data_IF_004301728970
#
_entry.id   IF_004301728970
#
_cell.length_a   1.000
_cell.length_b   1.000
_cell.length_c   1.000
_cell.angle_alpha   90.00
_cell.angle_beta   90.00
_cell.angle_gamma   90.00
#
_symmetry.space_group_name_H-M   'P 1'
#
loop_
_entity.id
_entity.type
_entity.pdbx_description
1 polymer ?
#
# COMPACT_ATOMS: atom_id res chain seq x y z
N UNK A 1 -25.23 -8.64 14.06
CA UNK A 1 -23.62 -8.11 14.15
C UNK A 1 -23.01 -6.80 14.38
N UNK A 2 -21.87 -6.39 15.13
CA UNK A 2 -21.48 -4.95 15.33
C UNK A 2 -21.09 -4.35 13.88
N UNK A 3 -21.19 -3.21 13.33
CA UNK A 3 -20.93 -2.62 12.14
C UNK A 3 -19.37 -2.40 12.23
N UNK A 4 -18.50 -2.21 11.18
CA UNK A 4 -17.23 -2.03 11.29
C UNK A 4 -17.00 -0.82 11.91
N UNK A 5 -17.57 0.34 12.28
CA UNK A 5 -17.52 1.06 12.82
C UNK A 5 -17.30 0.91 14.26
N UNK A 6 -18.35 0.14 14.28
CA UNK A 6 -18.46 -0.28 16.21
C UNK A 6 -17.54 -1.28 16.60
N UNK A 7 -17.13 -2.09 15.16
CA UNK A 7 -15.83 -3.09 15.68
C UNK A 7 -14.47 -2.73 15.54
N UNK A 8 -14.29 -1.36 14.84
CA UNK A 8 -12.89 -0.64 14.50
C UNK A 8 -12.30 -0.48 16.00
N UNK A 9 -13.01 0.09 17.44
CA UNK A 9 -12.14 0.32 18.23
C UNK A 9 -11.49 -1.36 19.05
N UNK A 10 -11.92 -1.92 18.86
CA UNK A 10 -11.50 -3.73 18.99
C UNK A 10 -10.85 -3.84 18.01
N UNK A 11 -10.71 -3.87 16.64
CA UNK A 11 -9.73 -4.20 15.47
C UNK A 11 -8.69 -3.61 15.98
N UNK A 12 -8.44 -2.32 16.12
CA UNK A 12 -7.04 -1.13 16.09
C UNK A 12 -6.62 -2.38 17.59
N UNK A 13 -7.29 -2.24 18.47
CA UNK A 13 -6.49 -2.44 19.68
C UNK A 13 -5.65 -4.15 19.60
N UNK A 14 -6.72 -4.92 18.88
CA UNK A 14 -6.38 -6.36 18.61
C UNK A 14 -5.07 -6.37 17.63
N UNK A 15 -5.10 -5.18 17.03
CA UNK A 15 -4.03 -5.20 16.15
C UNK A 15 -2.74 -4.11 16.36
N UNK A 16 -2.75 -3.34 17.33
CA UNK A 16 -1.98 -2.70 18.11
C UNK A 16 -0.54 -3.68 18.78
N UNK A 17 -0.50 -4.62 18.42
CA UNK A 17 0.25 -5.68 18.86
C UNK A 17 2.11 -5.61 18.00
N UNK A 18 2.66 -5.11 17.86
CA UNK A 18 4.16 -4.76 16.64
C UNK A 18 4.06 -6.37 15.89
N UNK A 19 2.99 -6.02 14.84
CA UNK A 19 3.42 -7.09 13.40
C UNK A 19 4.84 -7.97 13.59
N UNK A 20 5.80 -6.92 13.41
CA UNK A 20 6.99 -6.97 13.30
C UNK A 20 7.35 -6.39 12.01
N UNK A 21 6.65 -5.86 11.33
CA UNK A 21 6.93 -5.06 10.42
C UNK A 21 6.56 -3.23 10.52
N UNK A 22 7.60 -2.38 11.34
CA UNK A 22 7.47 -0.87 10.97
C UNK A 22 7.16 -0.74 9.16
N UNK A 23 6.05 -0.20 8.77
CA UNK A 23 5.77 0.62 7.91
C UNK A 23 7.18 1.70 7.93
N UNK A 24 7.94 1.61 6.83
CA UNK A 24 8.92 2.68 6.27
C UNK A 24 8.00 4.02 6.26
N UNK A 25 8.31 4.71 7.74
CA UNK A 25 7.90 5.61 7.83
C UNK A 25 9.30 6.56 7.10
N UNK A 26 8.63 7.39 5.63
CA UNK A 26 9.16 7.79 5.15
C UNK A 26 9.45 9.10 5.02
N UNK A 27 10.42 10.82 5.15
CA UNK A 27 10.17 11.61 5.88
C UNK A 27 9.43 12.73 4.28
N UNK A 28 8.13 13.20 4.96
CA UNK A 28 7.61 14.00 4.00
C UNK A 28 8.78 15.29 3.18
N UNK A 29 9.34 15.63 3.65
CA UNK A 29 11.02 16.57 2.84
C UNK A 29 11.15 16.07 1.57
N UNK A 30 11.04 14.78 1.45
CA UNK A 30 11.59 14.25 0.28
C UNK A 30 10.31 13.20 -0.30
N UNK A 31 9.20 13.12 -1.05
CA UNK A 31 8.69 11.97 -0.84
C UNK A 31 8.93 11.20 -1.99
N UNK A 32 9.55 11.51 -3.19
CA UNK A 32 9.89 10.97 -4.51
C UNK A 32 10.72 9.11 -4.05
N UNK A 33 12.00 9.59 -3.36
CA UNK A 33 12.60 8.05 -2.83
C UNK A 33 11.19 7.38 -1.81
N UNK A 34 10.88 7.69 -1.32
CA UNK A 34 9.63 7.14 -0.42
C UNK A 34 8.67 6.12 -1.58
N UNK A 35 8.39 6.87 -3.07
CA UNK A 35 7.45 6.48 -3.91
C UNK A 35 8.52 4.93 -4.73
N UNK A 36 10.03 5.50 -4.64
CA UNK A 36 10.53 4.75 -5.50
C UNK A 36 10.90 3.29 -4.03
N UNK A 37 11.03 3.64 -3.26
CA UNK A 37 11.20 2.13 -2.49
C UNK A 37 9.85 1.31 -1.98
N UNK A 38 8.71 2.86 -1.98
CA UNK A 38 7.44 2.03 -2.02
C UNK A 38 7.41 0.61 -3.10
N UNK A 39 7.05 1.20 -4.46
CA UNK A 39 7.43 0.38 -5.82
C UNK A 39 8.26 -0.60 -5.43
N UNK A 40 9.55 -0.61 -5.49
CA UNK A 40 10.65 -1.47 -5.21
C UNK A 40 10.13 -2.72 -4.31
N UNK A 41 9.21 -2.37 -3.18
CA UNK A 41 9.25 -3.32 -2.25
C UNK A 41 7.78 -4.30 -2.55
N UNK A 42 7.03 -3.89 -3.59
CA UNK A 42 6.13 -4.48 -4.15
C UNK A 42 6.81 -5.55 -5.11
N UNK A 43 7.85 -5.49 -5.58
CA UNK A 43 8.28 -6.46 -6.72
C UNK A 43 9.53 -7.62 -6.35
N UNK A 44 9.71 -6.68 -4.78
CA UNK A 44 10.59 -8.05 -4.34
C UNK A 44 10.79 -8.26 -3.07
N UNK A 45 11.28 -8.46 -2.07
CA UNK A 45 11.40 -8.25 -0.41
C UNK A 45 12.24 -6.92 0.04
N UNK A 46 11.81 -6.66 1.22
CA UNK A 46 12.14 -5.40 1.91
C UNK A 46 13.43 -5.09 1.94
N UNK A 47 14.49 -6.71 1.96
CA UNK A 47 15.95 -6.32 1.68
C UNK A 47 16.11 -5.71 0.03
N UNK A 48 16.08 -6.50 -0.74
CA UNK A 48 16.31 -6.26 -1.70
C UNK A 48 15.31 -4.78 -2.34
N UNK A 49 14.49 -4.32 -2.24
CA UNK A 49 14.08 -2.44 -2.08
C UNK A 49 14.89 -1.79 -1.44
N UNK A 50 15.33 -2.37 -0.50
CA UNK A 50 16.09 -0.88 -0.02
C UNK A 50 17.69 -1.10 -0.45
N UNK A 51 18.06 -2.12 -1.01
CA UNK A 51 19.27 -2.42 -1.82
C UNK A 51 19.33 -1.86 -2.92
N UNK A 52 17.95 -2.04 -3.73
CA UNK A 52 17.93 -1.20 -4.92
C UNK A 52 17.94 0.13 -4.91
N UNK A 53 17.23 1.05 -3.59
CA UNK A 53 17.20 2.62 -3.83
C UNK A 53 18.52 2.76 -3.31
N UNK A 54 19.54 1.91 -2.30
CA UNK A 54 20.75 2.64 -2.12
C UNK A 54 21.77 2.13 -3.38
N UNK A 55 21.23 1.81 -4.35
CA UNK A 55 22.14 1.43 -5.54
C UNK A 55 21.87 2.70 -7.03
N UNK A 56 20.50 3.00 -6.48
CA UNK A 56 20.02 4.16 -7.53
C UNK A 56 20.63 5.28 -7.17
N UNK A 57 20.70 5.72 -5.72
CA UNK A 57 21.20 6.92 -4.91
C UNK A 57 22.72 6.89 -5.32
N UNK A 58 23.76 5.87 -5.40
CA UNK A 58 24.70 5.58 -5.54
C UNK A 58 25.56 6.34 -7.14
N UNK A 59 24.20 5.78 -8.23
CA UNK A 59 23.74 5.75 -9.36
C UNK A 59 23.75 7.35 -9.58
N UNK A 60 23.22 7.94 -8.75
CA UNK A 60 23.02 9.13 -9.21
C UNK A 60 21.61 9.03 -9.55
N UNK A 61 20.55 8.21 -9.42
CA UNK A 61 19.36 8.11 -9.96
C UNK A 61 18.38 8.11 -9.17
N UNK A 62 18.32 8.96 -7.92
CA UNK A 62 17.76 9.15 -7.12
C UNK A 62 16.60 10.51 -7.62
N UNK A 63 17.31 11.15 -8.36
CA UNK A 63 16.76 12.12 -9.01
C UNK A 63 15.35 11.32 -9.91
N UNK A 64 14.00 12.28 -10.21
CA UNK A 64 12.76 11.86 -10.56
C UNK A 64 13.53 12.45 -12.03
N UNK A 65 13.54 13.35 -12.21
CA UNK A 65 14.43 13.55 -13.63
C UNK A 65 14.89 12.89 -14.55
N UNK A 66 16.32 12.36 -13.74
CA UNK A 66 16.93 11.44 -14.27
C UNK A 66 16.69 10.20 -14.25
N UNK A 67 16.10 9.56 -13.83
CA UNK A 67 15.23 8.54 -13.50
C UNK A 67 14.35 8.55 -14.46
N UNK A 68 13.51 9.10 -14.86
CA UNK A 68 12.09 9.41 -15.58
C UNK A 68 13.21 9.18 -17.43
N UNK A 69 14.17 9.69 -17.48
CA UNK A 69 15.05 10.16 -18.47
C UNK A 69 15.84 9.16 -19.16
N UNK A 70 16.52 8.33 -18.23
CA UNK A 70 17.50 7.08 -18.11
C UNK A 70 16.88 5.99 -19.34
N UNK A 71 18.07 6.04 -20.38
CA UNK A 71 17.71 4.24 -20.88
C UNK A 71 17.31 3.15 -20.19
N UNK A 72 16.36 2.58 -19.99
CA UNK A 72 16.04 1.43 -19.34
C UNK A 72 16.82 0.41 -18.88
N UNK A 73 17.57 0.51 -20.51
CA UNK A 73 18.73 -0.95 -20.11
C UNK A 73 19.77 -0.63 -19.51
N UNK A 74 20.56 0.74 -19.49
CA UNK A 74 21.57 1.27 -19.11
C UNK A 74 21.28 1.32 -17.37
N UNK A 75 20.36 1.54 -17.10
CA UNK A 75 19.83 1.13 -15.62
C UNK A 75 20.03 0.04 -14.96
N UNK A 76 19.47 -1.49 -16.00
CA UNK A 76 19.66 -2.28 -15.59
C UNK A 76 21.14 -2.81 -15.53
N UNK A 77 22.12 -2.49 -16.03
CA UNK A 77 23.31 -2.70 -16.38
C UNK A 77 24.07 -2.15 -15.22
N UNK A 78 23.73 -1.04 -14.82
CA UNK A 78 24.58 0.05 -13.54
C UNK A 78 24.18 -0.98 -11.97
N UNK A 79 22.76 -1.20 -12.11
CA UNK A 79 22.38 -1.94 -11.22
C UNK A 79 22.80 -3.36 -10.90
N UNK A 80 23.25 -4.25 -12.06
CA UNK A 80 23.90 -5.09 -12.40
C UNK A 80 25.33 -5.28 -11.55
N UNK A 81 26.25 -4.18 -11.56
CA UNK A 81 27.48 -3.75 -10.90
C UNK A 81 27.44 -3.81 -9.75
N UNK A 82 26.34 -3.28 -9.30
CA UNK A 82 25.65 -3.53 -7.53
C UNK A 82 25.04 -4.64 -7.30
N UNK A 83 25.43 -5.91 -7.83
CA UNK A 83 24.65 -7.40 -7.66
C UNK A 83 23.39 -7.08 -7.43
N UNK A 84 22.27 -7.08 -8.09
CA UNK A 84 21.60 -6.41 -8.16
C UNK A 84 20.88 -6.64 -9.93
N UNK A 85 20.09 -7.43 -10.39
CA UNK A 85 18.99 -7.91 -11.21
C UNK A 85 17.40 -7.85 -11.59
N UNK A 86 16.89 -6.61 -11.23
CA UNK A 86 15.69 -6.02 -11.74
C UNK A 86 15.22 -6.67 -12.74
N UNK A 87 14.26 -6.95 -12.54
CA UNK A 87 13.11 -7.40 -14.40
C UNK A 87 13.09 -5.75 -14.78
N UNK A 88 13.51 -5.66 -16.46
CA UNK A 88 13.33 -4.34 -16.88
C UNK A 88 11.92 -3.62 -16.85
N UNK A 89 11.19 -4.31 -16.50
CA UNK A 89 9.67 -4.28 -16.34
C UNK A 89 9.34 -3.15 -14.87
N UNK A 90 10.13 -3.80 -14.25
CA UNK A 90 10.56 -2.76 -12.81
C UNK A 90 11.10 -1.48 -12.83
N UNK A 91 12.37 -1.21 -13.87
CA UNK A 91 12.81 -0.35 -14.29
C UNK A 91 11.90 1.09 -14.75
N UNK A 92 11.30 0.20 -16.26
CA UNK A 92 9.77 1.16 -16.66
C UNK A 92 8.83 1.29 -15.73
N UNK A 93 8.56 0.77 -14.65
CA UNK A 93 7.85 1.19 -13.58
C UNK A 93 8.30 2.59 -12.96
N UNK A 94 9.34 2.12 -12.43
CA UNK A 94 10.04 3.02 -11.63
C UNK A 94 10.26 4.50 -12.63
N UNK A 95 9.97 4.15 -13.73
CA UNK A 95 10.36 5.53 -14.50
C UNK A 95 8.67 6.00 -14.91
N UNK A 96 7.82 5.20 -14.97
CA UNK A 96 6.63 6.00 -14.95
C UNK A 96 6.65 6.73 -14.01
N UNK A 97 6.53 6.35 -12.95
CA UNK A 97 6.41 7.21 -11.75
C UNK A 97 7.11 7.98 -11.22
N UNK A 98 8.74 8.38 -12.00
CA UNK A 98 9.06 9.22 -11.81
C UNK A 98 8.19 10.28 -12.70
N UNK A 99 8.19 9.96 -14.13
CA UNK A 99 7.57 11.03 -14.91
C UNK A 99 6.56 11.35 -14.53
N UNK A 100 5.69 10.51 -13.83
CA UNK A 100 4.22 11.26 -13.07
C UNK A 100 4.96 12.02 -11.71
N UNK A 101 5.18 11.37 -10.94
CA UNK A 101 6.06 12.79 -9.89
C UNK A 101 6.13 13.80 -10.20
N UNK A 102 7.55 13.85 -11.57
CA UNK A 102 7.77 15.07 -12.57
C UNK A 102 6.64 15.99 -12.37
N UNK A 103 5.34 15.43 -13.36
CA UNK A 103 4.29 16.50 -13.56
C UNK A 103 3.59 16.74 -12.82
N UNK A 104 3.89 16.51 -11.15
CA UNK A 104 2.76 17.02 -10.21
C UNK A 104 4.09 17.77 -9.05
N UNK A 105 5.21 17.84 -9.48
CA UNK A 105 6.28 17.92 -8.10
C UNK A 105 6.17 19.35 -7.47
N UNK A 106 5.85 20.26 -8.05
CA UNK A 106 5.59 21.86 -7.31
C UNK A 106 4.40 21.54 -6.19
N UNK A 107 3.46 20.86 -6.82
CA UNK A 107 2.24 20.36 -5.93
C UNK A 107 2.58 19.63 -4.52
N UNK A 108 3.84 18.48 -4.98
CA UNK A 108 3.64 17.47 -3.79
C UNK A 108 4.97 18.16 -2.57
N UNK A 109 5.64 19.51 -3.47
CA UNK A 109 6.68 19.87 -2.29
C UNK A 109 6.55 20.80 -2.00
N UNK A 110 5.42 22.02 -2.23
CA UNK A 110 5.38 23.07 -2.28
C UNK A 110 4.58 23.27 -0.60
N UNK A 111 3.96 22.00 -0.29
CA UNK A 111 3.56 22.38 1.30
C UNK A 111 3.61 22.03 2.30
N UNK A 112 5.27 22.75 2.70
CA UNK A 112 5.92 22.53 4.25
C UNK A 112 5.02 22.76 4.86
N UNK A 113 4.62 21.86 5.76
CA UNK A 113 3.86 22.11 7.08
C UNK A 113 2.08 21.54 6.69
N UNK A 114 1.65 21.68 5.87
CA UNK A 114 -0.13 21.48 5.63
C UNK A 114 -0.20 20.25 5.10
N UNK A 115 -1.25 19.70 5.38
CA UNK A 115 -1.77 18.13 5.01
C UNK A 115 -1.59 18.54 3.70
N UNK A 116 -0.96 17.12 3.00
CA UNK A 116 -1.11 17.25 1.26
C UNK A 116 -2.54 17.08 1.04
N UNK A 117 -3.11 17.76 0.24
CA UNK A 117 -4.62 17.10 -0.08
C UNK A 117 -4.55 16.82 -1.23
N UNK A 118 -4.20 15.10 -1.62
CA UNK A 118 -4.18 14.23 -2.56
C UNK A 118 -5.59 14.25 -3.34
N UNK A 119 -5.15 14.66 -4.54
CA UNK A 119 -6.99 14.89 -5.76
C UNK A 119 -6.99 13.48 -6.20
N UNK A 120 -8.46 13.64 -6.01
CA UNK A 120 -8.85 11.80 -7.19
C UNK A 120 -8.10 11.77 -8.25
N UNK A 121 -8.16 12.71 -8.85
CA UNK A 121 -7.54 12.64 -10.24
C UNK A 121 -5.92 12.34 -10.24
N UNK A 122 -5.06 12.31 -9.46
CA UNK A 122 -3.79 11.66 -9.32
C UNK A 122 -4.09 10.45 -8.64
N UNK A 123 -5.02 10.07 -8.13
CA UNK A 123 -5.02 8.07 -7.86
C UNK A 123 -5.73 7.87 -9.34
N UNK A 124 -6.64 8.50 -9.82
CA UNK A 124 -6.79 7.73 -11.14
C UNK A 124 -5.67 7.86 -12.52
N UNK A 125 -4.57 9.05 -11.99
CA UNK A 125 -3.49 8.58 -13.25
C UNK A 125 -2.68 7.38 -12.42
N UNK A 126 -2.02 7.55 -11.35
CA UNK A 126 -1.62 6.64 -11.25
C UNK A 126 -2.01 5.06 -10.91
N UNK A 127 -3.68 4.94 -10.98
CA UNK A 127 -3.60 3.66 -11.57
C UNK A 127 -3.78 3.65 -12.60
N UNK A 128 -3.88 4.45 -13.64
CA UNK A 128 -3.49 4.25 -15.34
C UNK A 128 -2.08 3.68 -15.90
N UNK A 129 -1.24 3.63 -14.60
CA UNK A 129 -0.19 3.55 -15.02
C UNK A 129 0.16 2.16 -15.10
N UNK A 130 0.61 1.75 -16.06
CA UNK A 130 0.92 0.32 -16.68
C UNK A 130 2.00 -0.66 -15.42
N UNK A 131 1.04 -1.05 -14.45
CA UNK A 131 1.62 -2.05 -13.68
C UNK A 131 1.42 -1.50 -12.05
N UNK A 132 0.70 -0.27 -12.23
CA UNK A 132 -0.21 0.28 -11.14
C UNK A 132 -1.62 -0.26 -11.52
N UNK A 133 -1.99 -0.60 -10.65
CA UNK A 133 -3.79 -1.08 -10.26
C UNK A 133 -4.79 -0.03 -9.26
N UNK A 134 -5.81 0.10 -8.56
CA UNK A 134 -6.47 1.00 -7.66
C UNK A 134 -6.07 0.42 -7.09
N UNK A 135 -5.90 -0.48 -6.20
CA UNK A 135 -4.94 -1.09 -4.78
C UNK A 135 -3.80 -0.27 -4.87
N UNK A 136 -3.19 -0.42 -5.63
CA UNK A 136 -1.58 0.04 -5.28
C UNK A 136 -1.14 1.61 -5.48
N UNK A 137 -2.33 2.80 -6.62
CA UNK A 137 -2.53 3.60 -6.16
C UNK A 137 -3.10 4.47 -5.02
N UNK A 138 -4.03 3.74 -3.83
CA UNK A 138 -4.61 3.77 -2.71
C UNK A 138 -3.54 3.41 -1.91
N UNK A 139 -2.78 2.80 -1.87
CA UNK A 139 -1.46 2.26 -1.01
C UNK A 139 -0.36 3.26 -1.20
N UNK A 140 0.31 3.45 -2.53
CA UNK A 140 1.04 5.14 -2.73
C UNK A 140 0.27 6.10 -1.95
N UNK A 141 -1.06 6.64 -1.88
CA UNK A 141 -1.66 7.94 -2.06
C UNK A 141 -1.30 7.72 -0.51
N UNK A 142 -1.57 6.46 0.44
CA UNK A 142 -1.55 6.49 1.70
C UNK A 142 -0.53 6.36 2.44
N UNK A 143 0.85 5.51 2.03
CA UNK A 143 1.44 5.18 2.87
C UNK A 143 3.03 6.15 2.43
N UNK A 144 2.63 6.34 1.41
CA UNK A 144 3.35 8.00 0.22
C UNK A 144 3.90 9.54 0.80
N UNK A 145 1.97 9.47 0.58
CA UNK A 145 1.68 10.81 0.04
C UNK A 145 1.45 11.38 1.52
N UNK A 146 0.53 10.35 2.23
CA UNK A 146 -0.02 10.00 4.01
C UNK A 146 -2.14 10.53 3.51
N UNK A 147 -2.11 10.44 2.33
CA UNK A 147 -3.90 10.88 2.17
C UNK A 147 -4.77 10.03 2.80
N UNK A 148 -5.87 10.41 2.77
CA UNK A 148 -6.70 9.75 3.75
C UNK A 148 -7.84 8.87 2.86
N UNK A 149 -7.19 7.88 2.26
CA UNK A 149 -7.22 6.68 0.86
C UNK A 149 -7.32 5.44 2.00
N UNK A 150 -7.54 3.98 1.33
CA UNK A 150 -7.23 3.06 1.92
C UNK A 150 -7.41 1.73 0.78
N UNK A 151 -6.42 0.95 0.54
CA UNK A 151 -6.09 -0.12 -0.23
C UNK A 151 -7.26 -1.25 0.19
N UNK A 152 -7.86 -1.44 -0.86
CA UNK A 152 -8.60 -2.74 -0.51
C UNK A 152 -7.97 -3.60 -1.05
N UNK A 153 -7.25 -4.30 -0.82
CA UNK A 153 -6.75 -5.72 -2.04
C UNK A 153 -7.58 -7.24 -1.50
N UNK A 154 -7.28 -8.18 -2.25
CA UNK A 154 -7.79 -9.24 -2.06
C UNK A 154 -7.69 -10.12 -0.50
N UNK A 155 -6.74 -10.10 0.77
CA UNK A 155 -6.57 -10.46 1.70
C UNK A 155 -7.74 -9.58 2.49
N UNK A 156 -7.66 -8.38 2.27
CA UNK A 156 -8.31 -7.02 2.63
C UNK A 156 -9.88 -7.46 2.87
N UNK A 157 -10.57 -7.09 1.54
CA UNK A 157 -11.92 -7.86 1.32
C UNK A 157 -12.32 -8.93 1.76
N UNK A 158 -11.43 -10.05 1.52
CA UNK A 158 -12.21 -11.64 1.97
C UNK A 158 -12.34 -11.46 3.73
N UNK A 159 -11.35 -10.87 4.43
CA UNK A 159 -11.07 -9.98 6.02
C UNK A 159 -12.69 -10.05 5.99
N UNK A 160 -12.81 -8.69 5.53
CA UNK A 160 -14.23 -7.62 6.26
C UNK A 160 -15.55 -8.47 5.68
N UNK A 161 -15.33 -9.18 4.27
CA UNK A 161 -16.58 -10.65 3.78
C UNK A 161 -16.35 -11.88 5.11
N UNK A 162 -15.79 -12.38 5.60
CA UNK A 162 -15.51 -13.15 6.39
C UNK A 162 -16.53 -12.87 7.57
N UNK A 163 -15.68 -11.71 8.13
CA UNK A 163 -16.46 -10.77 9.71
C UNK A 163 -17.77 -10.31 9.16
N UNK A 164 -18.83 -10.31 7.97
CA UNK A 164 -20.03 -9.94 7.64
C UNK A 164 -19.84 -8.35 7.83
N UNK A 165 -18.57 -7.77 7.96
CA UNK A 165 -18.77 -6.19 7.77
C UNK A 165 -19.15 -5.45 5.77
N UNK A 166 -19.09 -6.09 5.03
CA UNK A 166 -19.62 -6.38 3.72
C UNK A 166 -20.35 -7.80 3.56
N UNK A 167 -21.21 -7.25 2.22
CA UNK A 167 -21.30 -8.33 1.47
C UNK A 167 -20.62 -8.75 0.20
N UNK A 168 -20.79 -9.96 -0.66
CA UNK A 168 -20.58 -10.48 -1.45
C UNK A 168 -20.24 -9.43 -2.96
N UNK A 169 -21.41 -8.31 -3.04
CA UNK A 169 -21.68 -7.48 -4.06
C UNK A 169 -20.95 -5.98 -3.61
N UNK A 170 -20.15 -5.56 -2.73
CA UNK A 170 -19.45 -4.63 -2.28
C UNK A 170 -18.21 -4.29 -3.37
N UNK A 171 -18.59 -3.42 -4.03
CA UNK A 171 -17.51 -2.77 -4.76
C UNK A 171 -16.52 -2.16 -3.81
N UNK A 172 -15.29 -1.73 -4.68
CA UNK A 172 -14.15 -1.68 -4.38
C UNK A 172 -14.31 0.08 -3.55
N UNK A 173 -15.20 0.93 -3.63
CA UNK A 173 -14.81 2.27 -3.26
C UNK A 173 -15.82 2.13 -2.16
N UNK A 174 -16.92 1.20 -2.03
CA UNK A 174 -17.78 1.01 -0.86
C UNK A 174 -17.13 0.79 0.25
N UNK A 175 -15.89 -0.27 0.15
CA UNK A 175 -15.11 -0.89 0.97
C UNK A 175 -13.85 -0.09 1.59
N UNK A 176 -13.98 0.54 0.68
CA UNK A 176 -12.26 1.91 0.69
C UNK A 176 -13.00 2.43 1.85
N UNK A 177 -14.40 3.57 1.53
CA UNK A 177 -14.78 4.54 2.17
C UNK A 177 -15.25 3.77 3.84
N UNK A 178 -15.66 2.67 3.69
CA UNK A 178 -15.81 1.57 5.32
C UNK A 178 -14.89 2.04 6.13
N UNK A 179 -13.76 1.65 5.00
CA UNK A 179 -12.17 1.71 6.06
C UNK A 179 -11.86 2.98 6.52
N UNK A 180 -12.23 4.08 5.57
CA UNK A 180 -12.14 5.27 5.49
C UNK A 180 -12.50 6.34 7.14
N UNK A 181 -14.06 6.03 6.84
CA UNK A 181 -14.91 6.46 8.05
C UNK A 181 -14.57 5.33 9.40
N UNK A 182 -14.42 4.89 9.24
CA UNK A 182 -14.01 3.87 10.54
C UNK A 182 -12.85 4.14 10.65
N UNK A 183 -12.01 4.88 10.70
CA UNK A 183 -11.05 5.23 10.81
C UNK A 183 -10.53 6.94 11.25
N UNK A 184 -11.85 7.39 11.14
CA UNK A 184 -11.96 8.60 11.07
C UNK A 184 -10.93 9.90 10.04
N UNK A 185 -10.99 9.43 8.93
CA UNK A 185 -10.33 9.38 7.57
C UNK A 185 -8.69 10.01 8.27
N UNK A 186 -8.23 9.22 9.52
CA UNK A 186 -6.62 9.90 9.68
C UNK A 186 -6.16 8.62 9.30
N UNK A 187 -5.00 9.37 8.47
CA UNK A 187 -3.66 8.60 7.53
C UNK A 187 -3.37 7.62 8.25
N UNK A 188 -2.93 8.08 9.66
CA UNK A 188 -1.83 7.05 10.68
C UNK A 188 -2.49 6.19 10.90
N UNK A 189 -3.68 6.14 11.68
CA UNK A 189 -4.57 4.76 11.80
C UNK A 189 -4.75 4.12 10.55
N UNK A 190 -4.98 4.66 9.46
CA UNK A 190 -5.33 3.87 8.40
C UNK A 190 -4.51 3.25 7.67
N UNK A 191 -3.16 3.48 7.98
CA UNK A 191 -1.79 2.80 7.69
C UNK A 191 -1.47 1.99 7.97
N UNK A 192 -1.50 1.86 9.58
CA UNK A 192 -1.51 1.14 10.73
C UNK A 192 -2.62 -0.14 10.48
N UNK A 193 -3.76 0.50 9.93
CA UNK A 193 -4.90 -0.75 9.91
C UNK A 193 -4.24 -1.48 8.35
N UNK A 194 -4.09 -0.52 6.93
CA UNK A 194 -3.41 -1.22 6.17
C UNK A 194 -2.45 -2.40 6.60
N UNK A 195 -1.87 -2.03 6.92
CA UNK A 195 -0.19 -2.96 7.11
C UNK A 195 -1.11 -3.94 7.66
N UNK A 196 -1.73 -3.83 9.29
CA UNK A 196 -2.31 -5.12 9.83
C UNK A 196 -3.03 -5.97 8.98
N UNK A 197 -3.90 -5.75 8.13
CA UNK A 197 -4.85 -6.58 7.84
C UNK A 197 -4.38 -7.12 6.89
N UNK A 198 -3.23 -6.80 6.01
CA UNK A 198 -2.73 -7.38 5.33
C UNK A 198 -1.60 -8.51 5.38
N UNK A 199 -1.07 -8.29 7.04
CA UNK A 199 -0.09 -9.34 7.92
C UNK A 199 -1.55 -10.33 8.09
N UNK A 200 -2.56 -10.00 8.72
CA UNK A 200 -3.46 -11.02 8.96
C UNK A 200 -3.78 -12.16 7.70
N UNK A 201 -4.18 -11.15 6.79
CA UNK A 201 -4.97 -11.90 5.44
C UNK A 201 -3.41 -12.81 4.98
N UNK A 202 -2.22 -12.95 4.89
CA UNK A 202 -1.31 -13.64 5.05
C UNK A 202 -0.96 -14.55 5.77
N UNK A 203 -1.40 -14.44 7.01
CA UNK A 203 -0.77 -15.24 8.14
C UNK A 203 -2.10 -16.38 8.62
N UNK A 204 -3.16 -15.78 8.89
CA UNK A 204 -4.37 -16.24 9.53
C UNK A 204 -5.45 -15.92 8.83
N UNK A 205 -5.95 -15.69 8.03
CA UNK A 205 -6.91 -15.29 6.92
C UNK A 205 -6.42 -15.67 5.33
N UNK A 206 -6.19 -17.08 5.44
CA UNK A 206 -6.06 -17.69 3.69
C UNK A 206 -7.02 -18.29 2.96
N UNK A 207 -6.73 -17.96 2.02
CA UNK A 207 -7.71 -18.75 1.06
C UNK A 207 -9.04 -19.68 1.59
N UNK A 208 -8.35 -21.32 1.48
CA UNK A 208 -8.96 -22.19 1.57
C UNK A 208 -9.00 -22.57 2.81
N UNK A 209 -7.91 -22.42 3.81
CA UNK A 209 -7.76 -22.64 5.18
C UNK A 209 -7.87 -21.51 6.22
N UNK A 210 -8.54 -20.97 6.56
CA UNK A 210 -8.49 -19.60 7.85
C UNK A 210 -8.25 -19.98 9.22
N UNK A 211 -6.74 -19.65 10.05
CA UNK A 211 -6.65 -20.19 10.97
C UNK A 211 -7.28 -19.26 12.01
N UNK A 212 -8.69 -19.17 11.94
CA UNK A 212 -9.43 -17.90 12.96
C UNK A 212 -9.23 -18.52 14.18
N UNK A 213 -9.08 -19.62 14.84
CA UNK A 213 -8.55 -20.05 16.13
C UNK A 213 -7.46 -19.31 16.73
N UNK A 214 -6.20 -18.84 16.15
CA UNK A 214 -5.17 -18.23 16.40
C UNK A 214 -5.42 -16.64 15.50
N UNK A 215 -6.13 -16.03 15.08
CA UNK A 215 -6.39 -14.91 14.79
C UNK A 215 -6.46 -14.01 15.30
N UNK A 216 -5.39 -12.75 15.49
CA UNK A 216 -6.43 -11.61 16.63
C UNK A 216 -7.46 -11.07 16.38
N UNK A 217 -8.50 -11.34 15.04
CA UNK A 217 -9.52 -10.78 15.06
C UNK A 217 -10.38 -11.58 15.57
N UNK A 218 -9.96 -12.86 16.02
CA UNK A 218 -10.93 -14.04 16.49
C UNK A 218 -12.40 -13.67 17.63
N UNK A 219 -12.11 -12.50 18.13
CA UNK A 219 -13.14 -11.81 19.01
C UNK A 219 -14.08 -10.83 18.20
N UNK A 220 -14.27 -10.82 17.08
CA UNK A 220 -14.86 -10.22 16.34
C UNK A 220 -15.69 -10.86 15.34
N UNK A 221 -15.27 -12.28 15.11
CA UNK A 221 -16.28 -12.90 14.26
C UNK A 221 -17.52 -12.91 14.29
N UNK A 222 -18.20 -13.62 13.81
CA UNK A 222 -19.73 -13.60 13.48
C UNK A 222 -19.91 -14.99 14.88
N UNK A 223 -20.94 -15.13 15.44
CA UNK A 223 -21.07 -16.14 16.21
C UNK A 223 -21.00 -17.81 15.99
N UNK A 224 -21.57 -17.55 14.65
CA UNK A 224 -21.77 -18.64 13.61
C UNK A 224 -20.25 -18.96 13.00
N UNK A 225 -19.05 -18.54 13.41
CA UNK A 225 -18.06 -18.48 12.64
C UNK A 225 -17.45 -17.65 11.20
N UNK A 226 -16.67 -18.04 10.83
CA UNK A 226 -16.38 -16.84 9.30
C UNK A 226 -17.46 -16.89 7.99
N UNK A 227 -17.88 -15.92 7.66
CA UNK A 227 -18.99 -16.36 6.69
C UNK A 227 -17.87 -17.44 5.55
N UNK A 228 -18.69 -18.05 4.48
CA UNK A 228 -18.08 -19.09 4.13
C UNK A 228 -18.13 -17.81 2.00
N UNK A 229 -16.87 -17.62 1.82
CA UNK A 229 -16.44 -17.12 0.49
C UNK A 229 -17.00 -18.47 -0.55
N UNK A 230 -17.66 -18.44 -1.04
CA UNK A 230 -18.01 -19.18 -2.11
C UNK A 230 -17.17 -18.53 -3.06
N UNK A 231 -16.07 -19.74 -4.15
CA UNK A 231 -14.84 -19.45 -4.77
C UNK A 231 -15.96 -20.48 -6.17
N UNK A 232 -16.33 -19.50 -6.53
CA UNK A 232 -17.31 -19.44 -8.17
C UNK A 232 -15.89 -20.02 -8.91
#
# INVERSE_FOLDING_TARGET
MPTLTEAYPTIARALAAPTGRRAASFPRSDPFPALVGFAASRTGDSKTALRLQAALDDAGLSDSTFLATADPAEVVDLLREARLDPPIKTIRLLQRLASWYEGHRESLEGGAGEPLEFPSAWRDELAAINGIGRATADAIALHVFGAATYPVDRPVYRILFRHGWIDATADYDDVSQRLIDAADANPSALSALSNALTDVGKRFCRPASPACEKCPLRTVLPPDGPLALHDE
#
